data_IF_458174049054
#
_entry.id   IF_458174049054
#
_cell.length_a   1.000
_cell.length_b   1.000
_cell.length_c   1.000
_cell.angle_alpha   90.00
_cell.angle_beta   90.00
_cell.angle_gamma   90.00
#
_symmetry.space_group_name_H-M   'P 1'
#
loop_
_entity.id
_entity.type
_entity.pdbx_description
1 polymer ?
#
# COMPACT_ATOMS: atom_id res chain seq x y z
N UNK A 1 32.77 -25.50 30.09
CA UNK A 1 31.73 -26.35 29.28
C UNK A 1 30.61 -25.38 29.02
N UNK A 2 30.38 -25.04 27.94
CA UNK A 2 29.26 -24.34 27.20
C UNK A 2 27.88 -25.26 26.51
N UNK A 3 26.77 -25.22 27.25
CA UNK A 3 26.15 -25.49 26.50
C UNK A 3 24.73 -24.58 25.99
N UNK A 4 24.99 -23.56 24.87
CA UNK A 4 24.99 -22.87 23.81
C UNK A 4 23.75 -23.81 23.23
N UNK A 5 22.35 -22.41 23.45
CA UNK A 5 21.64 -22.59 22.19
C UNK A 5 20.29 -23.82 22.26
N UNK A 6 19.33 -23.37 22.45
CA UNK A 6 18.70 -22.57 21.65
C UNK A 6 17.30 -22.77 21.85
N UNK A 7 16.73 -20.75 22.00
CA UNK A 7 15.50 -20.30 22.52
C UNK A 7 14.92 -20.90 20.31
N UNK A 8 13.81 -21.21 20.71
CA UNK A 8 13.25 -21.73 19.23
C UNK A 8 11.72 -21.10 19.19
N UNK A 9 12.45 -19.56 18.93
CA UNK A 9 11.27 -18.83 18.22
C UNK A 9 10.77 -19.02 17.05
N UNK A 10 10.53 -20.06 16.04
CA UNK A 10 9.98 -20.13 15.14
C UNK A 10 8.32 -19.92 15.24
N UNK A 11 7.88 -18.63 15.62
CA UNK A 11 6.79 -17.95 14.48
C UNK A 11 7.27 -16.76 13.92
N UNK A 12 7.21 -16.99 12.87
CA UNK A 12 7.56 -15.69 11.94
C UNK A 12 7.06 -16.20 10.54
N UNK A 13 5.67 -16.73 9.87
CA UNK A 13 5.40 -16.53 8.56
C UNK A 13 3.81 -15.51 8.72
N UNK A 14 3.63 -15.12 9.80
CA UNK A 14 2.14 -14.18 9.90
C UNK A 14 2.51 -12.58 9.13
N UNK A 15 3.71 -12.36 9.41
CA UNK A 15 3.82 -11.25 8.21
C UNK A 15 4.22 -10.78 6.82
N UNK A 16 4.37 -11.88 6.72
CA UNK A 16 4.78 -12.12 4.83
C UNK A 16 3.31 -12.08 4.09
N UNK A 17 2.40 -12.91 4.75
CA UNK A 17 1.10 -12.98 3.54
C UNK A 17 0.34 -11.70 4.01
N UNK A 18 0.76 -10.64 4.66
CA UNK A 18 -0.78 -9.32 5.41
C UNK A 18 -0.02 -8.56 4.69
N UNK A 19 1.41 -8.44 4.07
CA UNK A 19 2.32 -7.67 3.52
C UNK A 19 1.59 -7.82 1.99
N UNK A 20 1.25 -8.75 1.18
CA UNK A 20 0.56 -8.72 0.12
C UNK A 20 -0.60 -8.62 -0.07
N UNK A 21 -1.04 -8.54 0.90
CA UNK A 21 -3.05 -8.30 0.82
C UNK A 21 -3.32 -6.79 0.53
N UNK A 22 -2.20 -6.43 1.08
CA UNK A 22 -2.18 -4.68 1.26
C UNK A 22 -1.83 -4.53 0.25
N UNK A 23 -0.41 -4.48 -0.18
CA UNK A 23 -0.18 -3.88 -1.20
C UNK A 23 -1.02 -4.49 -2.78
N UNK A 24 -1.71 -5.43 -2.67
CA UNK A 24 -2.68 -5.72 -3.52
C UNK A 24 -3.78 -5.15 -3.50
N UNK A 25 -4.37 -5.01 -2.51
CA UNK A 25 -5.32 -3.83 -2.85
C UNK A 25 -5.23 -2.24 -2.84
N UNK A 26 -4.00 -1.86 -2.64
CA UNK A 26 -3.43 -0.78 -2.59
C UNK A 26 -3.64 -0.54 -4.53
N UNK A 27 -2.87 -1.60 -5.20
CA UNK A 27 -2.84 -1.25 -6.59
C UNK A 27 -3.91 -1.81 -7.30
N UNK A 28 -5.05 -2.10 -6.65
CA UNK A 28 -6.58 -1.98 -6.76
C UNK A 28 -7.38 -0.42 -7.43
N UNK A 29 -6.55 -0.02 -5.62
CA UNK A 29 -7.69 1.49 -5.56
C UNK A 29 -6.59 2.84 -6.70
N UNK A 30 -5.26 2.03 -7.12
CA UNK A 30 -4.26 3.40 -7.24
C UNK A 30 -5.18 2.90 -9.11
N UNK A 31 -5.56 1.50 -9.55
CA UNK A 31 -6.00 1.98 -10.79
C UNK A 31 -7.37 2.18 -11.32
N UNK A 32 -8.10 2.52 -10.09
CA UNK A 32 -9.35 2.92 -10.14
C UNK A 32 -9.71 4.34 -9.80
N UNK A 33 -8.48 4.56 -9.26
CA UNK A 33 -7.85 6.19 -8.74
C UNK A 33 -7.62 6.72 -10.64
N UNK A 34 -6.43 5.80 -11.50
CA UNK A 34 -6.27 6.61 -12.74
C UNK A 34 -7.39 6.58 -13.55
N UNK A 35 -8.50 5.71 -13.86
CA UNK A 35 -9.39 5.34 -14.53
C UNK A 35 -10.20 6.96 -14.15
N UNK A 36 -10.89 7.42 -12.75
CA UNK A 36 -11.55 8.46 -12.57
C UNK A 36 -10.36 9.68 -12.81
N UNK A 37 -9.53 9.56 -12.52
CA UNK A 37 -8.35 11.05 -13.28
C UNK A 37 -8.83 11.53 -14.46
N UNK A 38 -8.72 9.74 -15.31
CA UNK A 38 -8.84 9.90 -16.75
C UNK A 38 -10.44 10.40 -17.64
N UNK A 39 -11.24 10.36 -16.36
CA UNK A 39 -12.74 11.06 -16.41
C UNK A 39 -13.04 12.22 -15.94
N UNK A 40 -12.10 12.90 -15.17
CA UNK A 40 -12.21 13.88 -15.01
C UNK A 40 -12.84 14.23 -13.33
N UNK A 41 -12.90 12.81 -12.76
CA UNK A 41 -13.35 12.81 -11.48
C UNK A 41 -12.61 13.05 -10.28
N UNK A 42 -11.70 13.90 -10.01
CA UNK A 42 -10.57 14.17 -9.61
C UNK A 42 -10.36 14.03 -8.30
N UNK A 43 -11.94 14.52 -7.87
CA UNK A 43 -11.51 14.64 -6.23
C UNK A 43 -12.30 13.25 -5.64
N UNK A 44 -12.67 12.20 -6.47
CA UNK A 44 -12.71 11.09 -6.21
C UNK A 44 -11.65 9.92 -6.19
N UNK A 45 -10.56 10.44 -7.25
CA UNK A 45 -9.58 9.76 -7.68
C UNK A 45 -8.13 10.01 -7.38
N UNK A 46 -8.53 11.17 -5.87
CA UNK A 46 -7.74 11.78 -4.92
C UNK A 46 -8.11 10.96 -3.73
N UNK A 47 -9.14 10.64 -3.30
CA UNK A 47 -9.71 9.88 -2.50
C UNK A 47 -9.12 8.28 -2.38
N UNK A 48 -9.11 7.97 -4.01
CA UNK A 48 -8.88 6.73 -3.98
C UNK A 48 -6.93 6.52 -3.73
N UNK A 49 -6.34 7.56 -4.32
CA UNK A 49 -5.00 7.53 -4.24
C UNK A 49 -4.65 7.74 -2.48
N UNK A 50 -5.39 8.45 -1.62
CA UNK A 50 -4.78 8.48 -0.16
C UNK A 50 -5.45 7.06 0.42
N UNK A 51 -6.69 6.35 0.13
CA UNK A 51 -6.91 5.51 0.35
C UNK A 51 -5.30 4.42 0.22
N UNK A 52 -4.84 4.41 -1.25
CA UNK A 52 -3.98 3.56 -1.29
C UNK A 52 -2.82 3.50 -0.41
N UNK A 53 -2.45 4.61 -0.34
CA UNK A 53 -1.27 5.53 0.19
C UNK A 53 -1.06 5.18 2.07
N UNK A 54 -2.54 4.55 2.36
CA UNK A 54 -2.48 4.63 3.70
C UNK A 54 -2.38 2.96 3.89
N UNK A 55 -2.32 2.22 2.63
CA UNK A 55 -2.01 0.70 2.72
C UNK A 55 -0.90 0.82 2.54
N UNK A 56 -0.52 0.97 1.69
CA UNK A 56 1.18 1.15 1.31
C UNK A 56 2.01 1.87 0.74
N UNK A 57 2.23 2.87 1.51
CA UNK A 57 3.41 4.11 1.19
C UNK A 57 4.00 4.02 0.31
N UNK A 58 3.32 4.84 -0.56
CA UNK A 58 4.59 4.98 -1.97
C UNK A 58 4.54 6.72 -2.14
N UNK A 59 5.78 7.20 -2.20
CA UNK A 59 5.98 8.49 -2.73
C UNK A 59 5.09 8.81 -4.02
N UNK A 60 5.16 8.02 -5.08
CA UNK A 60 4.28 8.12 -6.39
C UNK A 60 2.57 8.42 -6.25
N UNK A 61 2.49 7.72 -5.37
CA UNK A 61 1.02 8.17 -4.83
C UNK A 61 0.44 9.60 -4.54
N UNK A 62 1.80 10.49 -4.15
CA UNK A 62 1.65 11.76 -3.38
C UNK A 62 1.96 12.61 -4.35
N UNK A 63 2.95 12.13 -5.57
CA UNK A 63 2.98 13.29 -6.61
C UNK A 63 1.79 13.49 -7.37
N UNK A 64 1.13 11.91 -7.85
CA UNK A 64 -0.41 11.68 -8.56
C UNK A 64 -0.93 12.59 -7.59
N UNK A 65 -1.61 12.57 -6.50
CA UNK A 65 -2.04 13.41 -5.80
C UNK A 65 -2.19 15.13 -5.90
N UNK A 66 -0.75 15.57 -5.70
CA UNK A 66 -0.11 16.96 -6.46
C UNK A 66 -0.66 16.97 -7.40
N UNK A 67 -0.53 16.30 -8.64
CA UNK A 67 -0.51 16.66 -9.50
C UNK A 67 -2.28 16.93 -10.34
N UNK A 68 -3.03 16.18 -9.42
CA UNK A 68 -4.36 16.30 -9.52
C UNK A 68 -5.09 17.62 -9.20
N UNK A 69 -4.41 18.45 -8.08
CA UNK A 69 -4.64 19.50 -7.34
C UNK A 69 -4.42 20.68 -8.35
N UNK A 70 -3.76 20.46 -8.88
CA UNK A 70 -3.05 21.89 -9.96
C UNK A 70 -4.40 21.93 -11.37
#
# INVERSE_FOLDING_TARGET
>A
MRPALVIAICVFPVLAAAKDDRTRKAEALVRSAEVLAEEGGFDEAIGLYERAYALDPDPVLLYNIARLHD
#
